data_IF_651444704890
#
_entry.id   IF_651444704890
#
_cell.length_a   1.000
_cell.length_b   1.000
_cell.length_c   1.000
_cell.angle_alpha   90.00
_cell.angle_beta   90.00
_cell.angle_gamma   90.00
#
_symmetry.space_group_name_H-M   'P 1'
#
loop_
_entity.id
_entity.type
_entity.pdbx_description
1 polymer ?
#
# COMPACT_ATOMS: atom_id res chain seq x y z
N UNK A 1 -7.22 -19.42 -2.32
CA UNK A 1 -6.89 -18.17 -3.27
C UNK A 1 -6.16 -16.87 -2.43
N UNK A 2 -5.04 -16.33 -2.29
CA UNK A 2 -4.75 -15.17 -1.39
C UNK A 2 -5.07 -14.06 -2.48
N UNK A 3 -5.36 -13.00 -1.23
CA UNK A 3 -5.85 -11.63 -1.69
C UNK A 3 -4.61 -10.96 -1.35
N UNK A 4 -5.21 -10.11 -2.49
CA UNK A 4 -4.11 -9.23 -3.04
C UNK A 4 -3.17 -8.28 -2.05
N UNK A 5 -4.25 -7.96 -0.40
CA UNK A 5 -3.80 -7.47 0.64
C UNK A 5 -2.80 -8.37 0.90
N UNK A 6 -3.17 -9.59 0.94
CA UNK A 6 -2.37 -10.93 1.97
C UNK A 6 -1.15 -11.47 1.21
N UNK A 7 -1.30 -10.47 -0.16
CA UNK A 7 0.26 -10.57 -0.39
C UNK A 7 1.35 -9.80 -0.46
N UNK A 8 0.70 -8.37 -0.64
CA UNK A 8 1.20 -7.24 -0.03
C UNK A 8 2.02 -7.36 1.33
N UNK A 9 0.65 -7.72 2.43
CA UNK A 9 0.88 -7.58 3.78
C UNK A 9 2.50 -8.78 3.72
N UNK A 10 2.26 -10.06 3.03
CA UNK A 10 3.75 -10.53 3.19
C UNK A 10 4.65 -10.11 2.51
N UNK A 11 4.54 -9.33 1.75
CA UNK A 11 6.05 -8.39 0.92
C UNK A 11 6.65 -7.39 1.86
N UNK A 12 5.83 -6.82 2.76
CA UNK A 12 6.16 -5.79 3.19
C UNK A 12 6.24 -5.94 4.56
N UNK A 13 6.64 -7.33 5.26
CA UNK A 13 6.81 -8.02 6.99
C UNK A 13 8.59 -7.56 6.66
N UNK A 14 8.90 -7.82 7.71
CA UNK A 14 10.17 -7.49 8.36
C UNK A 14 11.22 -8.02 7.19
N UNK A 15 10.86 -9.19 6.65
CA UNK A 15 12.34 -9.80 5.75
C UNK A 15 12.74 -9.18 4.65
N UNK A 16 13.56 -9.21 4.41
CA UNK A 16 15.04 -8.11 3.90
C UNK A 16 15.21 -9.01 2.70
N UNK A 17 14.22 -9.62 1.93
CA UNK A 17 14.33 -10.65 0.96
C UNK A 17 14.42 -9.40 -0.29
N UNK A 18 14.99 -10.23 -1.66
CA UNK A 18 14.95 -9.18 -2.51
C UNK A 18 13.54 -8.47 -2.99
N UNK A 19 12.52 -9.90 -2.81
CA UNK A 19 10.90 -9.21 -2.94
C UNK A 19 10.58 -7.86 -2.56
N UNK A 20 11.16 -8.23 -1.09
CA UNK A 20 10.72 -6.66 0.00
C UNK A 20 11.64 -5.66 -1.19
N UNK A 21 12.79 -5.74 -1.14
CA UNK A 21 13.28 -4.54 -1.67
C UNK A 21 12.55 -3.80 -3.11
N UNK A 22 12.23 -4.88 -3.70
CA UNK A 22 11.59 -4.57 -4.92
C UNK A 22 10.78 -3.75 -4.75
N UNK A 23 9.85 -4.30 -3.79
CA UNK A 23 8.81 -3.48 -3.15
C UNK A 23 8.53 -2.40 -3.11
N UNK A 24 9.41 -1.93 -1.84
CA UNK A 24 10.42 -0.68 -1.21
C UNK A 24 10.41 0.30 -2.50
N UNK A 25 11.32 -0.24 -3.35
CA UNK A 25 11.63 0.45 -4.35
C UNK A 25 10.29 1.02 -5.54
N UNK A 26 9.90 0.06 -5.40
CA UNK A 26 7.37 0.33 -6.45
C UNK A 26 7.33 1.21 -5.02
N UNK A 27 7.15 1.50 -4.29
CA UNK A 27 6.39 2.39 -2.98
C UNK A 27 7.25 3.69 -3.69
N UNK A 28 8.57 3.77 -3.97
CA UNK A 28 9.40 5.01 -3.79
C UNK A 28 9.25 5.45 -5.07
N UNK A 29 8.92 5.03 -6.46
CA UNK A 29 9.41 5.62 -7.66
C UNK A 29 8.05 5.15 -8.79
N UNK A 30 7.21 4.66 -8.12
CA UNK A 30 5.83 3.92 -8.76
C UNK A 30 4.82 4.57 -8.53
N UNK A 31 4.63 4.46 -6.83
CA UNK A 31 3.61 5.49 -6.02
C UNK A 31 3.61 7.19 -5.73
N UNK A 32 2.23 7.40 -6.41
CA UNK A 32 2.50 8.84 -5.66
C UNK A 32 2.78 8.96 -4.20
N UNK A 33 2.49 10.55 -3.86
CA UNK A 33 3.16 10.63 -2.21
C UNK A 33 2.14 9.67 -1.44
N UNK A 34 0.56 10.24 -2.20
CA UNK A 34 -0.82 10.15 -1.18
C UNK A 34 -1.30 8.81 -1.35
N UNK A 35 -0.92 7.53 -2.63
CA UNK A 35 -0.67 6.38 -2.73
C UNK A 35 0.17 5.73 -1.59
N UNK A 36 1.64 5.95 -1.41
CA UNK A 36 2.46 5.64 -0.75
C UNK A 36 2.06 5.92 0.42
N UNK A 37 1.79 7.02 0.86
CA UNK A 37 1.15 7.32 2.40
C UNK A 37 0.01 6.62 2.57
N UNK A 38 -0.94 6.34 1.97
CA UNK A 38 -2.17 5.35 2.16
C UNK A 38 -1.42 3.96 2.51
N UNK A 39 -0.77 3.80 1.54
CA UNK A 39 -0.54 2.05 1.90
C UNK A 39 0.32 1.94 2.31
N UNK A 40 1.40 2.49 2.81
CA UNK A 40 2.23 2.53 4.29
C UNK A 40 1.12 2.85 5.41
N UNK A 41 0.25 3.41 4.95
CA UNK A 41 -0.50 3.44 7.11
C UNK A 41 -1.38 2.49 7.12
N UNK A 42 -1.80 1.67 5.94
CA UNK A 42 -3.10 1.06 6.00
C UNK A 42 -2.23 -0.07 6.20
N UNK A 43 -1.47 -0.70 5.73
CA UNK A 43 -0.24 -1.97 6.09
C UNK A 43 0.77 -1.88 7.17
N UNK A 44 1.29 -0.80 7.48
CA UNK A 44 2.52 -0.89 8.08
C UNK A 44 2.05 -0.02 9.77
N UNK A 45 0.99 0.47 9.47
CA UNK A 45 0.98 1.64 10.85
C UNK A 45 -0.46 1.16 11.37
N UNK A 46 -1.37 0.04 10.52
CA UNK A 46 -2.46 -0.43 10.70
C UNK A 46 -3.74 0.69 11.10
N UNK A 47 -3.42 1.82 10.38
CA UNK A 47 -4.72 2.73 10.14
C UNK A 47 -5.72 2.33 9.67
N UNK A 48 -7.23 2.25 10.47
CA UNK A 48 -8.49 2.22 9.85
C UNK A 48 -8.66 3.42 8.03
N UNK A 49 -9.29 3.21 7.39
CA UNK A 49 -9.59 4.25 6.13
C UNK A 49 -10.02 5.17 7.08
N UNK A 50 -11.40 4.96 7.72
CA UNK A 50 -11.43 6.83 8.40
C UNK A 50 -9.91 7.29 9.47
N UNK A 51 -9.10 6.61 9.91
CA UNK A 51 -7.81 7.62 10.38
C UNK A 51 -7.23 8.22 9.53
N UNK A 52 -7.01 7.15 8.30
CA UNK A 52 -6.19 7.85 7.56
C UNK A 52 -7.30 8.72 6.86
N UNK A 53 -8.40 9.41 6.34
CA UNK A 53 -9.47 9.97 5.97
C UNK A 53 -9.05 11.29 6.80
N UNK A 54 -9.02 11.09 8.10
CA UNK A 54 -9.11 12.08 9.14
C UNK A 54 -7.45 12.71 8.82
N UNK A 55 -6.43 12.17 9.28
CA UNK A 55 -5.06 12.34 8.93
C UNK A 55 -4.67 13.11 7.99
N UNK A 56 -5.39 12.82 6.66
CA UNK A 56 -4.73 13.55 5.48
C UNK A 56 -5.88 14.73 5.15
N UNK A 57 -7.23 14.87 5.73
CA UNK A 57 -8.00 15.60 5.77
C UNK A 57 -8.65 15.44 4.17
N UNK A 58 -8.89 14.50 4.01
CA UNK A 58 -10.02 14.09 2.90
C UNK A 58 -11.04 12.80 3.21
N UNK A 59 -12.05 12.86 2.17
CA UNK A 59 -12.68 11.73 2.00
C UNK A 59 -12.93 10.65 2.09
N UNK A 60 -13.46 9.81 3.73
CA UNK A 60 -13.21 8.62 3.27
C UNK A 60 -13.03 7.77 2.01
N UNK A 61 -14.66 7.74 0.89
CA UNK A 61 -14.34 7.18 -0.31
C UNK A 61 -13.03 7.82 -1.45
N UNK A 62 -12.25 9.10 -1.18
CA UNK A 62 -10.99 9.13 -1.76
C UNK A 62 -9.80 8.58 -1.12
N UNK A 63 -9.55 8.49 0.08
CA UNK A 63 -8.80 6.96 0.44
C UNK A 63 -8.80 5.80 0.44
N UNK A 64 -10.28 4.96 0.46
CA UNK A 64 -10.77 3.75 -0.06
C UNK A 64 -9.89 4.00 -1.69
N UNK A 65 -10.30 4.70 -2.52
CA UNK A 65 -10.28 4.87 -3.85
C UNK A 65 -8.32 4.94 -4.01
N UNK A 66 -7.68 5.94 -3.61
CA UNK A 66 -6.45 5.77 -3.25
C UNK A 66 -5.86 4.69 -3.22
N UNK A 67 -5.99 4.28 -1.90
CA UNK A 67 -5.44 2.69 -1.40
C UNK A 67 -5.95 1.71 -2.58
N UNK A 68 -7.02 1.67 -3.24
CA UNK A 68 -7.25 0.56 -4.19
C UNK A 68 -6.13 0.52 -5.76
N UNK A 69 -6.56 1.94 -5.60
CA UNK A 69 -5.30 2.24 -6.84
C UNK A 69 -3.61 1.93 -6.31
N UNK A 70 -3.18 2.18 -5.75
CA UNK A 70 -1.71 1.90 -4.91
C UNK A 70 -1.75 0.12 -4.50
N UNK A 71 -2.97 -0.52 -4.46
CA UNK A 71 -2.70 -1.88 -3.98
C UNK A 71 -2.75 -2.24 -5.73
N UNK A 72 -3.26 -2.02 -6.74
CA UNK A 72 -3.44 -2.36 -8.16
C UNK A 72 -2.20 -2.25 -8.68
N UNK A 73 -1.42 -0.77 -8.88
CA UNK A 73 -0.32 -0.65 -8.87
C UNK A 73 0.88 -1.91 -8.57
N UNK A 74 0.80 -2.43 -6.47
CA UNK A 74 1.98 -2.90 -6.66
C UNK A 74 1.35 -4.78 -7.35
N UNK A 75 0.33 -4.96 -7.02
CA UNK A 75 -0.37 -6.19 -7.15
C UNK A 75 0.04 -6.41 -8.83
N UNK A 76 0.11 -5.46 -9.65
CA UNK A 76 0.92 -5.56 -11.01
C UNK A 76 2.18 -5.87 -11.27
N UNK A 77 3.05 -5.34 -10.26
CA UNK A 77 4.31 -5.21 -10.11
C UNK A 77 5.16 -6.78 -9.51
N UNK A 78 4.16 -7.15 -8.44
CA UNK A 78 4.39 -8.38 -7.80
C UNK A 78 4.17 -9.61 -8.90
N UNK A 79 3.25 -9.63 -9.73
CA UNK A 79 3.38 -10.91 -10.70
C UNK A 79 4.64 -11.19 -12.13
N UNK A 80 5.47 -9.95 -11.71
CA UNK A 80 6.37 -9.81 -12.72
C UNK A 80 7.69 -10.16 -11.47
#
# INVERSE_FOLDING_TARGET
MKSTRSEIFSTLGPDKTARSRRLRRILQEELTELQRYTLEAYYFHRMTIPQIARERSVNISTVSRTLHRAEEKVKRFLKY
#
